data_IF_356730370609
#
_entry.id   IF_356730370609
#
_cell.length_a   1.000
_cell.length_b   1.000
_cell.length_c   1.000
_cell.angle_alpha   90.00
_cell.angle_beta   90.00
_cell.angle_gamma   90.00
#
_symmetry.space_group_name_H-M   'P 1'
#
loop_
_entity.id
_entity.type
_entity.pdbx_description
1 polymer ?
#
# COMPACT_ATOMS: atom_id res chain seq x y z
N UNK A 1 -43.51 19.75 -30.49
CA UNK A 1 -41.99 19.55 -30.14
C UNK A 1 -41.95 19.52 -28.94
N UNK A 2 -42.50 20.58 -27.98
CA UNK A 2 -41.73 20.53 -26.64
C UNK A 2 -42.61 19.15 -26.07
N UNK A 3 -43.98 18.58 -26.35
CA UNK A 3 -44.08 16.97 -25.84
C UNK A 3 -43.39 16.06 -26.03
N UNK A 4 -42.40 15.95 -26.85
CA UNK A 4 -42.14 14.91 -27.56
C UNK A 4 -40.83 15.08 -26.73
N UNK A 5 -40.01 16.28 -26.43
CA UNK A 5 -38.98 16.95 -25.41
C UNK A 5 -39.08 16.08 -24.03
N UNK A 6 -40.09 16.21 -23.47
CA UNK A 6 -40.82 16.53 -22.45
C UNK A 6 -40.62 14.62 -22.25
N UNK A 7 -41.67 13.97 -22.79
CA UNK A 7 -41.34 12.36 -23.50
C UNK A 7 -39.92 12.03 -23.06
N UNK A 8 -39.05 12.45 -24.05
CA UNK A 8 -37.86 11.93 -24.10
C UNK A 8 -37.15 12.03 -23.03
N UNK A 9 -37.08 13.37 -22.30
CA UNK A 9 -36.56 13.80 -20.81
C UNK A 9 -37.27 12.65 -19.81
N UNK A 10 -38.69 12.64 -19.58
CA UNK A 10 -38.45 11.49 -18.36
C UNK A 10 -38.33 10.12 -19.03
N UNK A 11 -38.15 9.97 -19.80
CA UNK A 11 -37.56 8.36 -20.58
C UNK A 11 -35.94 7.94 -19.71
N UNK A 12 -35.56 8.98 -20.36
CA UNK A 12 -33.74 9.58 -19.70
C UNK A 12 -33.56 9.28 -18.34
N UNK A 13 -34.28 9.79 -17.76
CA UNK A 13 -34.23 10.14 -16.20
C UNK A 13 -34.87 8.74 -15.31
N UNK A 14 -35.61 8.13 -15.83
CA UNK A 14 -36.01 6.50 -15.43
C UNK A 14 -35.26 5.60 -16.02
N UNK A 15 -34.33 5.75 -17.36
CA UNK A 15 -33.36 5.19 -17.58
C UNK A 15 -31.96 5.11 -15.99
N UNK A 16 -31.93 6.17 -16.18
CA UNK A 16 -30.88 6.45 -15.13
C UNK A 16 -31.26 6.17 -13.77
N UNK A 17 -32.57 6.36 -13.37
CA UNK A 17 -32.63 5.92 -12.18
C UNK A 17 -32.58 4.84 -11.95
N UNK A 18 -33.02 3.52 -12.89
CA UNK A 18 -33.11 2.20 -13.38
C UNK A 18 -31.79 1.42 -13.20
N UNK A 19 -30.53 2.77 -13.42
CA UNK A 19 -29.34 1.84 -13.70
C UNK A 19 -28.91 2.53 -12.31
N UNK A 20 -29.13 3.05 -12.18
CA UNK A 20 -28.44 3.71 -10.20
C UNK A 20 -29.33 2.40 -9.35
N UNK A 21 -30.34 2.67 -10.04
CA UNK A 21 -30.59 1.20 -8.57
C UNK A 21 -30.26 0.05 -8.84
N UNK A 22 -30.33 -0.52 -9.90
CA UNK A 22 -29.62 -1.83 -10.31
C UNK A 22 -28.13 -1.85 -9.94
N UNK A 23 -27.28 -0.64 -9.86
CA UNK A 23 -25.75 -0.40 -9.36
C UNK A 23 -26.14 -0.77 -8.07
N UNK A 24 -26.61 0.20 -7.24
CA UNK A 24 -26.92 -0.29 -6.01
C UNK A 24 -26.94 -1.75 -4.88
N UNK A 25 -28.05 -2.12 -5.69
CA UNK A 25 -28.56 -3.76 -5.98
C UNK A 25 -27.34 -4.16 -6.08
N UNK A 26 -26.47 -4.35 -6.98
CA UNK A 26 -25.02 -5.42 -7.42
C UNK A 26 -23.98 -4.82 -6.41
N UNK A 27 -23.93 -4.14 -6.11
CA UNK A 27 -22.64 -3.62 -5.11
C UNK A 27 -23.34 -4.11 -3.33
N UNK A 28 -24.44 -4.00 -3.03
CA UNK A 28 -25.41 -4.43 -2.05
C UNK A 28 -24.69 -6.38 -2.00
N UNK A 29 -24.41 -6.85 -3.30
CA UNK A 29 -24.27 -7.90 -3.13
C UNK A 29 -21.98 -8.50 -2.60
N UNK A 30 -21.61 -7.82 -2.62
CA UNK A 30 -20.12 -7.34 -2.51
C UNK A 30 -20.37 -7.38 -1.22
N UNK A 31 -19.57 -8.37 -0.41
CA UNK A 31 -19.23 -8.27 0.84
C UNK A 31 -17.55 -7.67 0.91
N UNK A 32 -17.44 -6.84 0.93
CA UNK A 32 -16.11 -5.63 1.03
C UNK A 32 -15.68 -6.56 2.39
N UNK A 33 -16.02 -6.59 3.30
CA UNK A 33 -15.69 -7.19 4.71
C UNK A 33 -15.38 -8.45 5.36
N UNK A 34 -16.15 -9.46 3.88
CA UNK A 34 -16.35 -10.88 4.57
C UNK A 34 -14.99 -11.32 4.17
N UNK A 35 -14.05 -11.91 5.04
CA UNK A 35 -13.08 -13.03 5.15
C UNK A 35 -13.19 -13.88 3.86
N UNK A 36 -12.81 -13.78 2.48
CA UNK A 36 -12.52 -14.40 1.51
C UNK A 36 -10.96 -15.18 1.77
N UNK A 37 -10.86 -15.86 1.34
CA UNK A 37 -9.60 -16.44 1.09
C UNK A 37 -8.48 -16.20 0.11
N UNK A 38 -9.09 -14.92 -0.90
CA UNK A 38 -8.58 -14.52 -2.07
C UNK A 38 -7.58 -13.29 -1.27
N UNK A 39 -7.84 -12.92 -0.40
CA UNK A 39 -7.08 -11.85 0.02
C UNK A 39 -5.68 -12.29 0.94
N UNK A 40 -4.45 -12.30 0.81
CA UNK A 40 -3.37 -12.63 1.51
C UNK A 40 -2.99 -12.25 3.16
N UNK A 41 -2.84 -13.13 3.93
CA UNK A 41 -3.07 -13.35 5.15
C UNK A 41 -2.78 -12.07 5.81
N UNK A 42 -1.51 -11.16 5.11
CA UNK A 42 -1.03 -9.99 6.03
C UNK A 42 -2.22 -8.54 5.60
N UNK A 43 -3.24 -8.85 4.68
CA UNK A 43 -4.06 -7.81 5.08
C UNK A 43 -5.49 -8.08 6.07
N UNK A 44 -5.12 -9.05 6.53
CA UNK A 44 -6.41 -9.34 7.49
C UNK A 44 -5.57 -9.23 8.66
N UNK A 45 -3.82 -8.97 9.14
CA UNK A 45 -3.51 -8.64 10.49
C UNK A 45 -3.30 -7.27 10.62
N UNK A 46 -3.36 -6.91 11.86
CA UNK A 46 -3.10 -5.05 12.27
C UNK A 46 -1.21 -4.83 10.83
N UNK A 47 -1.17 -3.87 10.79
CA UNK A 47 0.07 -3.92 10.24
C UNK A 47 0.74 -3.42 10.97
N UNK A 48 2.61 -3.77 11.52
CA UNK A 48 3.19 -3.59 11.73
C UNK A 48 3.38 -2.21 13.05
N UNK A 49 3.67 -2.69 14.10
CA UNK A 49 4.02 -1.47 14.99
C UNK A 49 4.12 0.02 14.30
N UNK A 50 5.54 -0.40 14.13
CA UNK A 50 6.26 0.62 13.11
C UNK A 50 5.62 1.30 11.88
N UNK A 51 4.90 0.61 11.02
CA UNK A 51 4.28 1.01 9.95
C UNK A 51 3.06 2.04 10.58
N UNK A 52 2.76 1.66 11.95
CA UNK A 52 1.43 2.10 12.99
C UNK A 52 1.81 3.42 13.18
N UNK A 53 3.01 3.42 13.80
CA UNK A 53 3.88 4.87 14.04
C UNK A 53 4.22 5.72 13.56
N UNK A 54 4.89 5.07 12.19
CA UNK A 54 4.82 6.14 10.54
C UNK A 54 3.67 6.62 10.26
N UNK A 55 2.91 6.17 10.22
CA UNK A 55 1.29 6.77 9.36
C UNK A 55 0.78 7.55 10.68
N UNK A 56 1.17 7.57 12.07
CA UNK A 56 0.56 7.99 12.75
C UNK A 56 1.33 9.41 12.82
N UNK A 57 2.60 9.20 12.65
CA UNK A 57 3.09 10.75 12.71
C UNK A 57 2.62 11.22 11.72
N UNK A 58 2.79 10.91 10.35
CA UNK A 58 2.31 11.39 9.11
C UNK A 58 1.18 12.26 9.26
N UNK A 59 0.51 11.75 10.03
CA UNK A 59 -1.14 12.14 10.56
C UNK A 59 -2.23 11.24 9.58
N UNK A 60 -1.56 10.45 8.79
CA UNK A 60 -2.59 9.18 7.98
C UNK A 60 -3.37 8.22 8.74
N UNK A 61 -3.06 8.38 10.11
CA UNK A 61 -4.21 7.28 10.85
C UNK A 61 -3.41 5.47 11.06
N UNK A 62 -4.53 5.03 11.12
CA UNK A 62 -3.93 3.60 11.24
C UNK A 62 -4.18 2.62 9.73
N UNK A 63 -3.38 2.84 8.56
CA UNK A 63 -3.31 2.23 7.55
C UNK A 63 -2.49 1.23 7.04
N UNK A 64 -2.61 0.51 6.08
CA UNK A 64 -1.45 -0.49 5.37
C UNK A 64 -0.52 0.07 4.23
N UNK A 65 -1.33 1.64 3.81
CA UNK A 65 -0.51 2.15 3.16
C UNK A 65 0.07 3.24 3.86
N UNK A 66 1.35 3.33 3.77
CA UNK A 66 2.26 5.02 4.21
C UNK A 66 2.88 5.18 2.81
N UNK A 67 2.80 6.32 2.41
CA UNK A 67 3.02 7.38 1.49
C UNK A 67 3.49 8.46 1.29
N UNK A 68 4.76 8.49 1.93
CA UNK A 68 5.55 10.37 1.87
C UNK A 68 5.20 11.45 0.47
N UNK A 69 5.15 12.38 0.39
CA UNK A 69 5.61 13.15 -0.61
C UNK A 69 6.69 12.87 -1.23
N UNK A 70 7.55 12.67 -1.98
CA UNK A 70 8.99 12.73 -2.80
C UNK A 70 9.23 10.44 -2.59
N UNK A 71 8.33 9.54 -1.90
CA UNK A 71 8.58 8.26 -1.78
C UNK A 71 8.16 7.90 -3.10
N UNK A 72 8.99 6.22 -3.67
CA UNK A 72 8.50 5.60 -4.47
C UNK A 72 7.09 5.07 -3.97
N UNK A 73 6.09 4.89 -5.37
CA UNK A 73 5.28 4.12 -5.55
C UNK A 73 5.42 3.04 -4.74
N UNK A 74 4.85 2.23 -3.55
CA UNK A 74 5.43 0.43 -3.13
C UNK A 74 4.35 0.13 -2.57
N UNK A 75 3.84 -1.69 -2.86
CA UNK A 75 2.62 -2.00 -2.33
C UNK A 75 3.04 -1.98 -0.77
N UNK A 76 1.61 -2.36 0.24
CA UNK A 76 1.95 -2.31 1.47
C UNK A 76 2.82 -3.02 2.23
N UNK A 77 3.20 -4.45 1.72
CA UNK A 77 4.56 -4.76 2.09
C UNK A 77 5.60 -4.62 2.05
N UNK A 78 5.77 -3.59 1.06
CA UNK A 78 7.38 -3.01 0.14
C UNK A 78 7.50 -2.23 2.11
N UNK A 79 6.50 -1.28 2.00
CA UNK A 79 6.22 -0.06 3.18
C UNK A 79 6.32 -0.64 4.48
N UNK A 80 5.81 -1.68 4.70
CA UNK A 80 5.80 -2.13 6.17
C UNK A 80 7.06 -3.16 6.16
N UNK A 81 8.18 -3.04 5.33
CA UNK A 81 8.94 -4.07 5.36
C UNK A 81 10.97 -2.66 5.64
N UNK A 82 9.80 -1.36 4.54
CA UNK A 82 10.97 0.22 4.86
C UNK A 82 10.46 0.31 6.25
N UNK A 83 8.99 1.02 6.58
CA UNK A 83 9.31 1.08 8.23
C UNK A 83 10.29 0.79 8.87
N UNK A 84 9.68 -0.47 9.38
CA UNK A 84 10.69 -1.92 10.32
C UNK A 84 12.02 -1.45 9.91
N UNK A 85 12.76 -1.59 8.91
CA UNK A 85 14.12 -0.88 8.26
C UNK A 85 14.70 0.59 8.84
N UNK A 86 13.59 1.50 8.58
CA UNK A 86 13.72 2.70 8.96
C UNK A 86 13.96 2.69 10.38
N UNK A 87 12.88 2.05 11.66
CA UNK A 87 12.53 2.05 12.59
C UNK A 87 14.08 1.73 12.97
N UNK A 88 14.93 0.48 12.87
CA UNK A 88 16.31 -0.10 13.06
C UNK A 88 17.30 1.28 12.70
N UNK A 89 17.28 1.60 11.63
CA UNK A 89 17.99 2.69 11.41
C UNK A 89 17.98 3.90 12.00
N UNK A 90 17.13 4.06 13.08
CA UNK A 90 16.64 5.35 14.08
C UNK A 90 17.23 4.86 15.27
N UNK A 91 17.71 3.38 15.45
CA UNK A 91 18.13 3.27 16.60
C UNK A 91 19.89 2.56 16.53
N UNK A 92 20.22 2.29 15.20
CA UNK A 92 22.12 2.15 14.74
C UNK A 92 21.97 3.24 13.90
N UNK A 93 22.90 4.37 15.00
CA UNK A 93 23.99 5.23 14.31
C UNK A 93 24.47 5.26 12.49
N UNK A 94 25.31 3.66 12.55
CA UNK A 94 25.52 3.41 11.24
C UNK A 94 24.61 3.40 10.10
N UNK A 95 23.36 2.83 9.96
CA UNK A 95 22.26 3.00 9.47
C UNK A 95 21.68 4.15 8.77
N UNK A 96 21.98 5.25 9.60
CA UNK A 96 20.95 6.75 9.80
C UNK A 96 21.98 7.38 8.58
N UNK A 97 23.14 6.47 8.39
CA UNK A 97 23.65 7.17 6.88
C UNK A 97 23.38 7.07 5.49
N UNK A 98 22.72 6.24 5.78
CA UNK A 98 21.57 5.41 4.64
C UNK A 98 20.11 6.57 4.17
N UNK A 99 19.89 7.05 3.20
CA UNK A 99 18.74 7.52 2.90
C UNK A 99 18.18 6.10 2.24
N UNK A 100 17.47 5.83 2.43
CA UNK A 100 16.34 4.57 2.19
C UNK A 100 15.11 4.64 1.62
N UNK A 101 14.68 3.77 0.65
CA UNK A 101 13.33 4.03 -0.07
C UNK A 101 13.05 2.91 -0.75
N UNK A 102 11.61 2.42 -0.70
CA UNK A 102 11.27 1.24 -0.99
C UNK A 102 9.93 1.20 -2.10
N UNK A 103 10.22 0.56 -3.32
CA UNK A 103 9.14 0.96 -4.70
C UNK A 103 8.71 -0.40 -5.15
N UNK A 104 7.47 -0.73 -5.66
CA UNK A 104 7.19 -1.61 -6.28
C UNK A 104 6.84 -1.78 -7.90
N UNK A 105 8.22 -2.07 -8.46
CA UNK A 105 8.36 -2.93 -10.11
C UNK A 105 6.63 -2.78 -11.12
N UNK A 106 6.56 -2.85 -12.16
CA UNK A 106 5.31 -3.02 -12.74
C UNK A 106 5.09 -4.45 -12.66
N UNK A 107 6.20 -5.03 -12.12
CA UNK A 107 5.94 -6.62 -12.43
C UNK A 107 5.63 -7.47 -11.24
N UNK A 108 5.69 -6.58 -9.92
CA UNK A 108 5.23 -6.49 -8.72
C UNK A 108 6.64 -6.89 -8.01
N UNK A 109 8.03 -6.87 -8.73
CA UNK A 109 9.02 -6.71 -7.90
C UNK A 109 9.15 -5.93 -6.72
N UNK A 110 10.05 -5.99 -5.71
CA UNK A 110 10.69 -4.82 -4.54
C UNK A 110 11.64 -3.99 -5.77
N UNK A 111 11.71 -2.87 -5.71
CA UNK A 111 12.97 -2.20 -5.76
C UNK A 111 12.94 -1.73 -4.49
N UNK A 112 14.84 -1.66 -4.39
CA UNK A 112 15.33 -0.96 -3.41
C UNK A 112 15.87 0.49 -3.84
N UNK A 113 15.78 1.79 -2.93
CA UNK A 113 16.57 2.56 -3.55
C UNK A 113 17.44 3.04 -2.19
N UNK A 114 18.81 3.18 -2.26
CA UNK A 114 19.26 3.61 -1.23
C UNK A 114 20.29 5.13 -1.84
N UNK A 115 19.96 6.31 -1.08
CA UNK A 115 20.96 7.15 -1.74
C UNK A 115 20.80 7.91 -2.92
N UNK A 116 19.01 7.67 -3.30
CA UNK A 116 18.56 7.78 -4.59
C UNK A 116 18.95 6.45 -5.57
N UNK A 117 20.24 5.83 -5.34
CA UNK A 117 20.10 4.94 -6.45
C UNK A 117 19.54 3.60 -6.25
N UNK A 118 18.73 3.31 -7.26
CA UNK A 118 17.98 1.84 -7.76
C UNK A 118 18.90 0.82 -7.68
N UNK A 119 18.29 -0.43 -6.86
CA UNK A 119 19.16 -2.02 -6.72
C UNK A 119 17.79 -2.79 -7.01
N UNK A 120 18.27 -3.67 -8.05
CA UNK A 120 16.81 -4.56 -8.41
C UNK A 120 17.08 -6.18 -7.12
N UNK A 121 17.37 -5.69 -5.86
CA UNK A 121 17.21 -6.95 -4.69
C UNK A 121 18.44 -6.43 -3.95
N UNK A 122 18.50 -7.63 -2.63
CA UNK A 122 19.32 -6.99 -1.43
C UNK A 122 20.58 -7.65 -1.65
N UNK A 123 20.54 -8.51 -2.65
CA UNK A 123 21.96 -9.14 -3.26
C UNK A 123 23.00 -8.61 -3.53
N UNK A 124 22.18 -6.86 -4.61
CA UNK A 124 22.97 -6.26 -4.94
C UNK A 124 23.18 -4.54 -4.06
N UNK A 125 23.00 -4.54 -2.91
CA UNK A 125 23.18 -3.31 -1.75
C UNK A 125 25.07 -3.65 -1.89
N UNK A 126 24.92 -1.92 -1.90
CA UNK A 126 26.93 -2.05 -1.16
C UNK A 126 27.37 -2.03 -0.61
N UNK A 127 26.66 -1.80 0.83
CA UNK A 127 26.70 -2.18 2.26
C UNK A 127 26.15 -3.66 2.74
N UNK A 128 27.15 -4.99 3.40
CA UNK A 128 26.88 -5.57 3.77
C UNK A 128 25.95 -5.80 5.32
N UNK A 129 26.09 -4.48 5.84
CA UNK A 129 25.28 -3.96 7.95
C UNK A 129 23.92 -3.91 6.67
N UNK A 130 23.97 -2.73 6.29
CA UNK A 130 22.65 -2.78 5.45
C UNK A 130 21.75 -3.73 4.67
N UNK A 131 22.65 -4.63 4.20
CA UNK A 131 21.72 -6.18 3.10
C UNK A 131 21.82 -7.01 4.70
N UNK A 132 22.19 -6.97 6.09
CA UNK A 132 21.87 -7.64 7.29
C UNK A 132 20.73 -7.34 7.72
N UNK A 133 20.77 -5.80 7.77
CA UNK A 133 19.19 -4.63 8.61
C UNK A 133 18.28 -4.94 8.03
N UNK A 134 18.29 -5.54 6.08
CA UNK A 134 17.20 -5.80 5.57
C UNK A 134 16.73 -7.03 5.38
N UNK A 135 17.68 -8.24 5.44
CA UNK A 135 17.32 -8.97 5.81
C UNK A 135 16.68 -9.71 6.91
N UNK A 136 16.94 -8.98 8.04
CA UNK A 136 16.50 -9.53 9.44
C UNK A 136 15.04 -8.54 9.50
N UNK A 137 14.83 -7.51 8.45
CA UNK A 137 13.55 -6.78 8.64
C UNK A 137 12.38 -7.42 7.86
N UNK A 138 12.92 -8.13 6.64
CA UNK A 138 12.31 -8.93 6.01
C UNK A 138 12.03 -10.00 6.97
N UNK A 139 12.83 -10.71 7.58
CA UNK A 139 12.13 -12.06 8.52
C UNK A 139 11.48 -11.73 9.56
N UNK A 140 11.76 -10.25 10.23
CA UNK A 140 10.99 -9.89 11.02
C UNK A 140 9.24 -9.73 10.47
N UNK A 141 8.89 -9.02 9.45
CA UNK A 141 7.49 -8.74 9.11
C UNK A 141 7.17 -10.35 8.80
N UNK A 142 7.72 -11.44 8.09
CA UNK A 142 7.09 -12.87 7.58
C UNK A 142 6.83 -13.60 9.13
N UNK A 143 7.79 -12.80 9.95
CA UNK A 143 7.63 -14.22 11.15
C UNK A 143 6.34 -13.32 12.12
N UNK A 144 5.88 -11.81 11.69
CA UNK A 144 4.79 -11.49 12.25
C UNK A 144 2.69 -12.10 11.48
N UNK A 145 3.47 -12.58 10.53
CA UNK A 145 1.75 -13.35 9.28
C UNK A 145 2.01 -14.41 10.36
#
# INVERSE_FOLDING_TARGET
>A
MSTFILIAGGVMVVIGVGLLAFMFMRANQVKLTERTDDKPEWMHSLPPEETVHATLADGEGVTVYDHDEGEKLAAPFAEQIEDILRAKAEKDPYLKQFDIDFGTAPDGGLEIYVNGVKYDGVANLPDEQLKQAFLDSVREWNNRK
#
